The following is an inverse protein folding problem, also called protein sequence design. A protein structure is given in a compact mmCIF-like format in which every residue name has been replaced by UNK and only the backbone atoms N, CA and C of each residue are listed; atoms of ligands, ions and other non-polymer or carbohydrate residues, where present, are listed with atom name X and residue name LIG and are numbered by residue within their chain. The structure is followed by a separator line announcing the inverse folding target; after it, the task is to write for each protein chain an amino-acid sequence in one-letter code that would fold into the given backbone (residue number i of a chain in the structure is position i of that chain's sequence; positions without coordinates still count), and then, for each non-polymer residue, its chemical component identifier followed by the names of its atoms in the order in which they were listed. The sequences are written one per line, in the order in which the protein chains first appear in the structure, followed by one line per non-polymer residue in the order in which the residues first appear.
data_IF_847940694445
#
_entry.id   IF_847940694445
#
_cell.length_a   1.000
_cell.length_b   1.000
_cell.length_c   1.000
_cell.angle_alpha   90.00
_cell.angle_beta   90.00
_cell.angle_gamma   90.00
#
_symmetry.space_group_name_H-M   'P 1'
#
loop_
_entity.id
_entity.type
_entity.pdbx_description
1 polymer ?
#
# COMPACT_ATOMS: atom_id res chain seq x y z
N UNK A 1 -24.30 -17.29 -0.20
CA UNK A 1 -23.24 -17.92 -0.57
C UNK A 1 -22.35 -16.75 -0.16
N UNK A 2 -21.11 -17.45 0.80
CA UNK A 2 -20.54 -16.31 1.77
C UNK A 2 -19.28 -15.87 1.38
N UNK A 3 -19.36 -14.49 1.02
CA UNK A 3 -18.30 -13.19 0.33
C UNK A 3 -18.19 -12.62 1.69
N UNK A 4 -16.96 -13.33 2.14
CA UNK A 4 -16.57 -12.81 3.19
C UNK A 4 -15.18 -12.39 2.67
N UNK A 5 -15.39 -10.76 1.88
CA UNK A 5 -14.09 -10.38 1.50
C UNK A 5 -14.21 -9.40 2.77
N UNK A 6 -13.18 -9.54 3.65
CA UNK A 6 -12.79 -8.84 5.08
C UNK A 6 -12.32 -7.42 4.74
N UNK A 7 -13.40 -6.94 4.30
CA UNK A 7 -13.32 -5.55 4.08
C UNK A 7 -13.56 -5.05 5.59
N UNK A 8 -11.83 -4.12 6.21
CA UNK A 8 -11.88 -3.41 7.00
C UNK A 8 -12.39 -2.02 6.44
N UNK A 9 -12.91 -1.43 6.44
CA UNK A 9 -14.02 -0.45 6.05
C UNK A 9 -13.46 0.81 7.41
N UNK A 10 -12.89 0.26 8.63
CA UNK A 10 -12.27 1.38 9.69
C UNK A 10 -11.12 0.78 9.84
N UNK A 11 -10.32 1.83 10.38
CA UNK A 11 -9.15 1.63 10.84
C UNK A 11 -8.59 1.34 12.27
N UNK A 12 -9.53 1.33 13.04
CA UNK A 12 -9.77 -0.02 13.99
C UNK A 12 -9.58 -1.40 13.89
N UNK A 13 -10.08 -2.01 12.85
CA UNK A 13 -10.36 -3.73 12.55
C UNK A 13 -9.20 -3.78 11.56
N UNK A 14 -8.58 -2.18 10.91
CA UNK A 14 -7.32 -2.42 10.47
C UNK A 14 -6.02 -2.76 11.36
N UNK A 15 -5.74 -1.53 12.49
CA UNK A 15 -5.50 -1.77 13.90
C UNK A 15 -5.59 -3.20 14.98
N UNK A 16 -6.56 -3.63 14.98
CA UNK A 16 -6.80 -5.29 15.64
C UNK A 16 -6.05 -6.69 14.82
N UNK A 17 -6.44 -6.39 13.36
CA UNK A 17 -5.39 -7.43 12.57
C UNK A 17 -4.03 -6.83 12.45
N UNK A 18 -3.22 -5.75 12.72
CA UNK A 18 -2.23 -5.65 13.02
C UNK A 18 -1.64 -6.04 14.61
N UNK A 19 -2.15 -6.00 15.68
CA UNK A 19 -2.20 -6.09 17.09
C UNK A 19 -3.23 -7.77 17.31
N UNK A 20 -2.89 -8.97 16.88
CA UNK A 20 -3.77 -9.67 17.56
C UNK A 20 -2.92 -9.65 19.32
N UNK A 21 -3.41 -9.85 20.34
CA UNK A 21 -2.77 -9.89 21.76
C UNK A 21 -1.66 -11.36 21.58
N UNK A 22 -2.23 -12.38 20.70
CA UNK A 22 -1.49 -13.72 21.04
C UNK A 22 -0.66 -13.84 19.24
N UNK A 23 -0.40 -13.03 18.73
CA UNK A 23 0.62 -13.18 17.56
C UNK A 23 1.71 -12.80 17.31
N UNK A 24 2.72 -12.47 17.07
CA UNK A 24 3.92 -11.51 16.58
C UNK A 24 3.35 -10.83 15.76
N UNK A 25 3.47 -9.61 15.57
CA UNK A 25 3.42 -8.71 14.29
C UNK A 25 3.76 -9.41 13.50
N UNK A 26 2.70 -9.49 12.14
CA UNK A 26 3.51 -9.65 10.61
C UNK A 26 4.06 -8.42 10.44
N UNK A 27 5.40 -9.14 10.16
CA UNK A 27 6.30 -8.43 9.19
C UNK A 27 6.13 -8.72 7.79
N UNK A 28 5.99 -7.62 7.33
CA UNK A 28 5.93 -7.36 6.11
C UNK A 28 6.70 -6.15 5.18
N UNK A 29 7.14 -6.64 4.38
CA UNK A 29 7.97 -5.87 3.52
C UNK A 29 7.68 -5.44 2.36
N UNK A 30 8.31 -4.48 1.38
CA UNK A 30 8.48 -4.46 0.06
C UNK A 30 8.99 -5.62 -0.27
N UNK A 31 7.79 -6.31 -1.49
CA UNK A 31 8.56 -7.64 -2.40
C UNK A 31 9.52 -7.59 -3.05
N UNK A 32 10.79 -8.70 -2.53
CA UNK A 32 11.67 -8.90 -2.84
C UNK A 32 11.85 -9.34 -3.61
N UNK A 33 13.43 -8.62 -4.93
CA UNK A 33 13.45 -8.80 -6.18
C UNK A 33 12.38 -8.16 -7.18
N UNK A 34 12.02 -6.88 -6.54
CA UNK A 34 11.23 -6.04 -7.34
C UNK A 34 11.83 -5.61 -8.36
N UNK A 35 11.53 -5.03 -9.72
CA UNK A 35 10.32 -5.60 -10.67
C UNK A 35 10.21 -7.11 -10.84
N UNK A 36 11.14 -7.31 -10.69
CA UNK A 36 11.69 -9.27 -11.41
C UNK A 36 10.00 -10.23 -10.73
N UNK A 37 10.17 -9.81 -9.64
CA UNK A 37 9.21 -10.84 -9.00
C UNK A 37 8.16 -10.67 -9.47
N UNK A 38 7.30 -9.74 -9.87
CA UNK A 38 6.33 -9.41 -10.50
C UNK A 38 5.54 -10.27 -11.77
N UNK A 39 6.96 -10.52 -12.60
CA UNK A 39 6.93 -11.62 -13.53
C UNK A 39 7.22 -12.66 -13.14
N UNK A 40 8.19 -12.88 -12.25
CA UNK A 40 8.64 -14.60 -12.03
C UNK A 40 8.22 -15.17 -10.68
N UNK A 41 7.53 -14.26 -10.22
CA UNK A 41 6.91 -15.05 -8.53
C UNK A 41 5.18 -15.85 -8.57
N UNK A 42 4.85 -17.14 -8.92
CA UNK A 42 3.84 -17.63 -9.08
C UNK A 42 2.87 -16.98 -8.42
N UNK A 43 3.06 -17.22 -6.81
CA UNK A 43 2.43 -16.53 -5.48
C UNK A 43 1.87 -15.19 -5.72
N UNK A 44 3.07 -14.21 -5.98
CA UNK A 44 2.29 -12.89 -6.87
C UNK A 44 1.35 -12.49 -7.95
N UNK A 45 1.82 -13.56 -8.88
CA UNK A 45 0.55 -13.69 -10.42
C UNK A 45 -0.69 -14.00 -9.65
N UNK A 46 -0.28 -15.00 -8.99
CA UNK A 46 -2.14 -15.45 -8.22
C UNK A 46 -2.94 -14.65 -7.74
N UNK A 47 -2.06 -13.84 -7.03
CA UNK A 47 -2.60 -12.66 -6.10
C UNK A 47 -2.91 -11.66 -7.56
N UNK A 48 -2.17 -11.37 -8.04
CA UNK A 48 -2.91 -9.96 -9.10
C UNK A 48 -3.91 -10.46 -10.55
N UNK A 49 -3.36 -12.01 -10.46
CA UNK A 49 -4.42 -11.88 -11.73
C UNK A 49 -5.39 -13.12 -11.62
N UNK A 50 -5.23 -13.79 -10.42
CA UNK A 50 -6.35 -14.36 -10.01
C UNK A 50 -7.60 -13.69 -9.07
N UNK A 51 -8.64 -13.61 -9.68
CA UNK A 51 -9.88 -13.42 -9.07
C UNK A 51 -10.25 -12.23 -7.41
N UNK A 52 -8.65 -11.79 -7.08
CA UNK A 52 -8.58 -11.56 -5.84
C UNK A 52 -8.51 -9.72 -6.16
N UNK A 53 -7.21 -9.68 -6.60
CA UNK A 53 -7.12 -8.27 -6.74
C UNK A 53 -7.07 -7.92 -8.60
N UNK A 54 -8.36 -6.95 -9.08
CA UNK A 54 -8.81 -6.35 -10.53
C UNK A 54 -7.48 -5.74 -10.77
N UNK A 55 -6.47 -5.50 -10.66
CA UNK A 55 -5.91 -4.95 -11.02
C UNK A 55 -5.03 -4.32 -11.77
N UNK A 56 -5.06 -3.33 -13.38
CA UNK A 56 -4.62 -3.23 -14.44
C UNK A 56 -2.98 -2.70 -14.55
N UNK A 57 -2.36 -2.21 -13.57
CA UNK A 57 -1.04 -1.45 -13.46
C UNK A 57 -0.25 -1.76 -11.88
N UNK A 58 0.74 -2.20 -11.89
CA UNK A 58 1.75 -2.60 -10.96
C UNK A 58 3.27 -1.05 -10.86
N UNK A 59 3.29 -0.58 -9.79
CA UNK A 59 4.59 0.52 -9.73
C UNK A 59 5.04 0.41 -8.06
N UNK A 60 6.46 0.79 -8.24
CA UNK A 60 7.07 1.09 -6.97
C UNK A 60 6.69 2.58 -6.83
N UNK A 61 5.96 2.56 -5.53
CA UNK A 61 6.06 4.38 -5.46
C UNK A 61 7.17 4.61 -3.97
N UNK A 62 7.84 5.90 -4.55
CA UNK A 62 9.13 6.45 -3.77
C UNK A 62 8.00 6.84 -2.96
N UNK A 63 8.41 7.30 -1.38
CA UNK A 63 8.39 8.42 -0.45
C UNK A 63 8.06 9.75 -0.98
N UNK A 64 7.05 10.27 -0.19
CA UNK A 64 7.45 11.75 -0.67
C UNK A 64 8.10 12.44 -0.08
N UNK A 65 8.65 13.67 -0.97
CA UNK A 65 9.94 14.39 -0.83
C UNK A 65 9.41 15.16 -0.14
N UNK A 66 10.45 16.34 0.88
CA UNK A 66 10.16 17.05 1.61
C UNK A 66 9.68 18.12 1.94
N UNK A 67 9.48 18.68 0.23
CA UNK A 67 8.55 19.58 -0.39
C UNK A 67 7.20 19.06 -0.63
N UNK A 68 7.10 17.64 -1.01
CA UNK A 68 5.56 17.36 -1.08
C UNK A 68 5.20 17.42 0.50
N UNK A 69 5.77 16.57 1.41
CA UNK A 69 5.15 17.03 2.79
C UNK A 69 5.65 18.73 3.40
N UNK A 70 6.01 19.71 3.03
CA UNK A 70 6.22 21.19 3.16
C UNK A 70 4.53 21.28 2.53
N UNK A 71 4.62 21.16 1.58
CA UNK A 71 3.17 21.38 0.33
C UNK A 71 1.33 21.09 1.10
N UNK A 72 1.69 19.83 1.47
CA UNK A 72 1.26 19.11 2.33
C UNK A 72 0.36 19.43 3.40
N UNK A 73 1.51 19.86 4.67
CA UNK A 73 1.45 20.79 5.52
C UNK A 73 1.11 22.20 5.19
N UNK A 74 1.22 22.91 4.44
CA UNK A 74 0.99 24.15 4.67
C UNK A 74 -0.52 24.31 3.78
N UNK A 75 -0.90 22.89 3.06
CA UNK A 75 -2.26 23.22 2.70
C UNK A 75 -2.98 22.69 4.26
N UNK A 76 -2.63 22.62 5.25
CA UNK A 76 -3.07 21.87 6.65
C UNK A 76 -3.34 20.67 6.33
N UNK A 77 -2.89 19.24 5.79
CA UNK A 77 -2.98 17.80 5.50
C UNK A 77 -1.70 17.42 6.52
N UNK A 78 -2.58 17.39 7.78
CA UNK A 78 -1.39 16.71 8.36
C UNK A 78 -1.67 14.94 8.02
N UNK A 79 -0.68 14.08 7.75
CA UNK A 79 -1.01 12.47 7.31
C UNK A 79 -0.78 11.64 8.21
N UNK A 80 -2.14 11.00 8.33
CA UNK A 80 -2.21 9.81 9.57
C UNK A 80 -2.00 8.51 8.82
N UNK A 81 -1.00 8.05 9.85
CA UNK A 81 -0.98 6.48 9.79
C UNK A 81 -1.84 5.43 9.26
N UNK A 82 -1.86 4.85 8.66
CA UNK A 82 -3.16 3.64 8.60
C UNK A 82 -4.32 4.31 7.51
N UNK A 83 -4.25 5.71 7.77
CA UNK A 83 -4.73 6.45 6.90
C UNK A 83 -5.24 7.20 5.30
N UNK A 84 -4.45 6.46 5.01
CA UNK A 84 -4.55 6.61 3.09
C UNK A 84 -5.42 7.61 2.34
N UNK A 85 -6.91 6.88 2.32
CA UNK A 85 -8.18 7.43 1.57
C UNK A 85 -7.71 8.75 2.27
N UNK A 86 -8.49 9.54 3.53
CA UNK A 86 -8.47 10.53 3.51
C UNK A 86 -7.12 11.10 3.34
N UNK A 87 -5.64 10.98 3.70
CA UNK A 87 -4.65 11.45 3.48
C UNK A 87 -4.75 11.81 1.91
N UNK A 88 -4.89 10.67 0.80
CA UNK A 88 -5.01 10.88 -0.07
C UNK A 88 -6.10 12.17 -1.33
N UNK A 89 -7.52 12.18 -0.37
CA UNK A 89 -8.47 12.86 -0.25
C UNK A 89 -8.12 14.72 -0.09
N UNK A 90 -7.48 14.45 0.92
CA UNK A 90 -7.29 15.63 1.48
C UNK A 90 -6.46 16.41 0.86
N UNK A 91 -5.47 15.91 0.42
CA UNK A 91 -3.81 16.33 -0.70
C UNK A 91 -4.62 16.56 -1.91
N UNK A 92 -5.51 16.23 -2.59
CA UNK A 92 -6.22 16.51 -4.16
C UNK A 92 -7.10 17.44 -3.62
N UNK A 93 -7.50 17.68 -2.80
CA UNK A 93 -8.57 18.92 -2.52
C UNK A 93 -7.87 20.58 -2.31
N UNK A 94 -6.73 19.81 -1.47
CA UNK A 94 -5.89 21.05 -0.72
C UNK A 94 -4.28 21.41 -2.39
N UNK A 95 -4.42 20.61 -3.04
CA UNK A 95 -3.85 20.92 -4.22
C UNK A 95 -3.80 20.62 -5.52
N UNK A 96 -4.33 22.04 -6.03
CA UNK A 96 -4.54 22.11 -7.81
C UNK A 96 -3.29 21.36 -8.52
N UNK A 97 -4.21 20.51 -9.19
CA UNK A 97 -3.35 19.42 -9.88
C UNK A 97 -3.03 18.29 -10.23
N UNK A 98 -3.39 17.87 -8.48
CA UNK A 98 -3.27 16.12 -8.13
C UNK A 98 -4.41 15.40 -7.79
N UNK A 99 -4.92 14.69 -8.74
CA UNK A 99 -5.81 13.39 -8.36
C UNK A 99 -5.44 12.72 -7.28
N UNK A 100 -6.92 11.92 -7.40
CA UNK A 100 -6.30 10.72 -6.42
C UNK A 100 -6.48 9.31 -7.08
N UNK A 101 -5.84 8.64 -6.96
CA UNK A 101 -5.42 7.28 -7.29
C UNK A 101 -5.54 6.22 -6.53
N UNK A 102 -6.76 4.87 -6.60
CA UNK A 102 -7.20 3.65 -5.95
C UNK A 102 -6.63 2.89 -6.07
N UNK A 103 -6.22 1.85 -5.06
CA UNK A 103 -5.51 0.47 -5.69
C UNK A 103 -5.34 -0.62 -4.36
N UNK A 104 -4.23 -0.72 -4.48
CA UNK A 104 -3.87 -1.82 -3.51
C UNK A 104 -2.24 -1.83 -3.48
N UNK A 105 -1.83 -1.48 -1.89
CA UNK A 105 0.04 -1.97 -1.82
C UNK A 105 -0.09 -3.11 -1.67
N UNK A 106 1.03 -3.83 -2.27
CA UNK A 106 1.05 -4.72 -2.24
C UNK A 106 2.44 -5.14 -1.12
N UNK A 107 2.08 -5.88 -0.20
CA UNK A 107 3.64 -6.49 0.62
C UNK A 107 3.56 -8.01 0.94
N UNK A 108 4.60 -8.26 0.40
CA UNK A 108 5.50 -9.87 1.05
C UNK A 108 5.55 -9.82 2.25
N UNK A 109 4.99 -10.93 3.07
CA UNK A 109 5.12 -11.48 4.58
C UNK A 109 6.66 -12.25 4.43
N UNK A 110 7.33 -10.98 5.43
CA UNK A 110 9.16 -11.25 5.83
C UNK A 110 8.88 -12.25 7.35
N UNK A 111 9.99 -13.63 6.49
CA UNK A 111 9.53 -14.53 7.81
C UNK A 111 11.14 -14.62 8.45
N UNK A 112 11.04 -14.83 9.43
CA UNK A 112 12.26 -14.97 9.97
C UNK A 112 13.14 -16.45 9.91
N UNK A 113 12.51 -17.34 8.93
CA UNK A 113 13.20 -18.72 9.29
C UNK A 113 13.61 -19.42 7.55
N UNK A 114 15.04 -19.91 7.72
CA UNK A 114 15.78 -19.96 5.98
C UNK A 114 15.23 -20.83 5.20
N UNK A 115 14.63 -20.40 4.03
CA UNK A 115 14.91 -20.92 2.54
C UNK A 115 13.69 -22.27 2.81
N UNK A 116 12.67 -22.43 2.20
CA UNK A 116 11.53 -23.02 1.68
C UNK A 116 10.27 -23.17 1.83
N UNK A 117 9.83 -22.24 2.44
CA UNK A 117 8.54 -21.87 2.36
C UNK A 117 7.96 -20.83 1.39
N UNK A 118 6.66 -21.09 0.76
CA UNK A 118 6.32 -20.90 -0.46
C UNK A 118 5.84 -18.92 0.04
N UNK A 119 6.64 -18.03 -0.97
CA UNK A 119 6.51 -16.72 -0.54
C UNK A 119 4.95 -16.50 -0.34
N UNK A 120 4.67 -15.69 0.63
CA UNK A 120 3.44 -14.85 0.74
C UNK A 120 3.06 -13.46 0.53
N UNK A 121 2.43 -12.96 -0.47
CA UNK A 121 1.66 -11.32 -0.30
C UNK A 121 0.62 -11.26 -0.28
N UNK A 122 0.27 -10.05 0.30
CA UNK A 122 -1.03 -9.12 1.02
C UNK A 122 -1.17 -8.50 0.16
N UNK A 123 -2.29 -8.01 -0.84
CA UNK A 123 -2.70 -6.56 -0.56
C UNK A 123 -3.74 -5.54 0.03
N UNK A 124 -3.39 -4.42 0.40
CA UNK A 124 -4.15 -3.99 1.50
C UNK A 124 -4.80 -2.63 0.53
N UNK A 125 -6.04 -2.59 0.33
CA UNK A 125 -6.27 -1.25 -0.13
C UNK A 125 -5.60 0.18 0.07
N UNK A 126 -5.27 0.97 -0.46
CA UNK A 126 -4.83 1.86 -0.43
C UNK A 126 -4.88 2.77 -1.71
N UNK A 127 -5.23 4.33 -1.05
CA UNK A 127 -5.36 5.05 -2.05
C UNK A 127 -3.86 5.83 -1.92
N UNK A 128 -3.54 6.89 -3.42
CA UNK A 128 -2.15 7.62 -3.52
C UNK A 128 -2.79 8.78 -4.26
N UNK A 129 -1.75 9.58 -4.70
CA UNK A 129 -1.86 10.86 -5.38
C UNK A 129 -1.45 10.66 -6.95
N UNK A 130 -1.86 11.10 -7.87
CA UNK A 130 -0.96 11.46 -8.78
C UNK A 130 -0.88 12.92 -9.41
N UNK A 131 0.18 13.30 -9.26
CA UNK A 131 0.33 15.12 -9.86
C UNK A 131 0.36 15.31 -11.72
N UNK A 132 0.04 16.36 -11.55
CA UNK A 132 0.41 16.72 -13.02
C UNK A 132 0.96 15.77 -14.49
N UNK A 133 2.15 15.39 -14.17
CA UNK A 133 3.18 14.54 -14.49
C UNK A 133 2.29 13.32 -14.49
N UNK A 134 1.50 12.95 -14.39
CA UNK A 134 1.62 11.41 -13.29
C UNK A 134 2.26 10.61 -12.94
N UNK A 135 3.40 11.31 -11.78
CA UNK A 135 3.80 10.83 -10.70
C UNK A 135 3.06 10.61 -9.74
N UNK A 136 3.27 9.27 -9.04
CA UNK A 136 2.52 9.39 -8.17
C UNK A 136 3.15 9.35 -6.59
N UNK A 137 2.18 10.07 -5.40
CA UNK A 137 3.05 10.20 -4.15
C UNK A 137 2.23 9.83 -3.17
N UNK A 138 3.11 9.11 -2.38
CA UNK A 138 1.93 8.61 -1.03
C UNK A 138 2.48 9.53 0.01
N UNK A 139 1.73 10.48 0.54
CA UNK A 139 1.91 10.98 1.80
C UNK A 139 1.22 10.11 3.43
N UNK A 140 1.07 9.16 2.92
CA UNK A 140 0.19 8.55 3.68
C UNK A 140 2.19 8.04 5.30
N UNK A 141 2.12 7.53 6.22
CA UNK A 141 3.46 7.69 6.71
C UNK A 141 3.47 5.94 6.80
N UNK A 142 4.77 5.37 6.22
CA UNK A 142 4.95 4.00 6.33
C UNK A 142 4.46 3.11 7.23
N UNK A 143 4.00 2.06 7.50
CA UNK A 143 3.08 1.29 7.78
C UNK A 143 4.47 -0.03 8.46
N UNK A 144 5.37 0.10 7.33
CA UNK A 144 7.04 -0.80 7.73
C UNK A 144 7.97 0.08 7.21
N UNK A 145 8.99 0.50 7.90
CA UNK A 145 10.12 1.63 7.51
C UNK A 145 11.04 0.34 6.84
N UNK A 146 10.55 1.09 5.17
CA UNK A 146 10.81 0.63 4.08
C UNK A 146 10.90 2.07 3.41
N UNK A 147 12.36 1.81 2.46
CA UNK A 147 12.40 2.77 1.57
C UNK A 147 11.56 2.77 0.74
N UNK A 148 10.44 1.88 0.25
CA UNK A 148 9.72 1.70 -0.67
C UNK A 148 8.33 1.16 -0.60
N UNK A 149 7.56 1.17 -1.25
CA UNK A 149 5.89 0.51 -1.19
C UNK A 149 5.93 0.36 -3.17
N UNK A 150 5.62 -1.11 -2.95
CA UNK A 150 5.10 -1.99 -3.97
C UNK A 150 3.48 -1.77 -4.07
N UNK A 151 3.26 -1.48 -5.33
CA UNK A 151 2.03 -0.96 -5.64
C UNK A 151 1.05 -1.49 -6.42
N UNK A 152 -0.38 -2.13 -5.94
CA UNK A 152 -1.37 -2.69 -7.63
C UNK A 152 -2.77 -1.44 -7.78
N UNK A 153 -2.58 -1.03 -9.22
CA UNK A 153 -3.30 0.21 -9.04
C UNK A 153 -4.68 -0.79 -10.11
N UNK A 154 -5.91 -0.63 -9.64
CA UNK A 154 -7.00 -0.98 -10.23
C UNK A 154 -7.17 -0.09 -11.55
#
# INVERSE_FOLDING_TARGET
GDDSDVECADAATRESLWRPPTQPPLRLGFPDGWPDSFRSCPPLKRLLGGSHLRGSRCRAVEPPSAAELTAAAAAGVVPLPLRSFANATRLAEASVGTSVVRGFCVFERLRDEPSGAERIFVGVRHWWNADATGRWVDITPPLVASARRSLLVE
#
